data_IF_797959038953
#
_entry.id   IF_797959038953
#
_cell.length_a   1.000
_cell.length_b   1.000
_cell.length_c   1.000
_cell.angle_alpha   90.00
_cell.angle_beta   90.00
_cell.angle_gamma   90.00
#
_symmetry.space_group_name_H-M   'P 1'
#
loop_
_entity.id
_entity.type
_entity.pdbx_description
1 polymer ?
#
# COMPACT_ATOMS: atom_id res chain seq x y z
N UNK A 1 10.54 17.42 16.15
CA UNK A 1 10.43 16.78 14.47
C UNK A 1 11.14 15.12 14.81
N UNK A 2 10.22 14.55 13.88
CA UNK A 2 9.68 12.90 13.96
C UNK A 2 11.22 12.33 13.40
N UNK A 3 11.43 13.63 12.49
CA UNK A 3 12.90 13.12 11.49
C UNK A 3 14.22 13.66 12.26
N UNK A 4 15.18 13.24 12.71
CA UNK A 4 16.80 13.83 12.75
C UNK A 4 17.34 14.58 11.46
N UNK A 5 16.47 15.04 10.53
CA UNK A 5 17.12 15.65 9.71
C UNK A 5 16.52 17.24 9.09
N UNK A 6 17.51 17.61 8.71
CA UNK A 6 16.94 19.24 8.45
C UNK A 6 16.18 18.93 7.10
N UNK A 7 14.88 20.68 6.92
CA UNK A 7 14.18 20.15 5.91
C UNK A 7 14.70 20.78 4.64
N UNK A 8 16.10 20.56 4.12
CA UNK A 8 16.80 21.40 3.20
C UNK A 8 17.25 19.28 2.57
N UNK A 9 17.84 18.91 3.32
CA UNK A 9 17.92 17.21 3.39
C UNK A 9 16.87 16.28 2.89
N UNK A 10 15.29 16.74 3.74
CA UNK A 10 14.37 16.17 3.53
C UNK A 10 13.73 16.36 1.75
N UNK A 11 13.89 17.46 1.61
CA UNK A 11 13.42 18.15 0.47
C UNK A 11 14.17 17.76 -0.88
N UNK A 12 15.71 17.49 -0.74
CA UNK A 12 16.22 16.79 -1.62
C UNK A 12 16.20 15.55 -1.62
N UNK A 13 15.97 14.81 -0.59
CA UNK A 13 15.46 13.48 -1.06
C UNK A 13 14.12 13.24 -2.06
N UNK A 14 13.21 14.09 -1.17
CA UNK A 14 12.03 13.89 -1.77
C UNK A 14 12.10 14.14 -3.21
N UNK A 15 13.00 15.07 -3.87
CA UNK A 15 13.62 15.09 -5.51
C UNK A 15 14.05 14.33 -6.22
N UNK A 16 14.99 13.48 -5.29
CA UNK A 16 15.67 11.50 -5.35
C UNK A 16 14.90 11.10 -5.90
N UNK A 17 13.27 11.07 -5.17
CA UNK A 17 12.38 9.57 -5.11
C UNK A 17 11.29 10.17 -6.41
N UNK A 18 11.52 11.27 -6.64
CA UNK A 18 10.44 12.11 -7.63
C UNK A 18 10.99 11.22 -9.07
N UNK A 19 12.59 11.69 -9.08
CA UNK A 19 13.36 11.48 -10.70
C UNK A 19 13.66 9.79 -10.77
N UNK A 20 13.12 9.51 -9.26
CA UNK A 20 12.97 7.62 -9.44
C UNK A 20 11.50 7.28 -9.97
N UNK A 21 10.77 7.90 -9.71
CA UNK A 21 9.51 7.63 -10.09
C UNK A 21 8.29 7.08 -9.40
N UNK A 22 9.22 7.37 -7.53
CA UNK A 22 8.02 7.17 -6.55
C UNK A 22 7.02 8.16 -6.04
N UNK A 23 7.68 9.29 -6.39
CA UNK A 23 7.01 10.25 -5.83
C UNK A 23 6.77 11.41 -7.38
N UNK A 24 5.70 11.82 -7.35
CA UNK A 24 5.17 12.92 -8.52
C UNK A 24 4.63 14.51 -7.67
N UNK A 25 4.99 14.87 -8.79
CA UNK A 25 4.27 16.96 -8.80
C UNK A 25 2.60 16.40 -9.17
N UNK A 26 2.00 16.94 -8.66
CA UNK A 26 0.45 17.58 -9.55
C UNK A 26 0.58 18.62 -10.43
N UNK A 27 0.72 19.65 -9.89
CA UNK A 27 1.46 20.90 -10.49
C UNK A 27 2.73 21.50 -10.12
N UNK A 28 3.38 22.23 -10.75
CA UNK A 28 5.11 22.71 -10.30
C UNK A 28 4.91 23.82 -8.68
N UNK A 29 4.17 24.14 -8.12
CA UNK A 29 4.42 24.70 -7.50
C UNK A 29 4.05 23.89 -5.93
N UNK A 30 3.11 22.49 -5.92
CA UNK A 30 2.59 21.61 -5.74
C UNK A 30 3.83 20.72 -4.50
N UNK A 31 2.99 20.08 -3.61
CA UNK A 31 3.99 19.21 -2.97
C UNK A 31 4.34 18.47 -3.62
N UNK A 32 4.68 16.79 -2.76
CA UNK A 32 4.43 15.16 -3.64
C UNK A 32 4.02 14.32 -3.12
N UNK A 33 2.63 13.96 -4.06
CA UNK A 33 2.48 12.42 -3.94
C UNK A 33 2.75 11.14 -4.61
N UNK A 34 2.60 10.37 -3.71
CA UNK A 34 3.00 9.33 -4.39
C UNK A 34 2.77 8.60 -5.40
N UNK A 35 3.27 8.29 -6.75
CA UNK A 35 3.14 7.57 -7.62
C UNK A 35 2.53 5.64 -7.45
N UNK A 36 2.34 5.07 -8.37
CA UNK A 36 1.75 4.06 -7.92
C UNK A 36 2.80 3.38 -7.70
N UNK A 37 3.92 3.64 -8.56
CA UNK A 37 5.37 2.55 -8.03
C UNK A 37 5.64 3.66 -6.31
N UNK A 38 5.47 4.15 -6.27
CA UNK A 38 5.40 4.95 -4.61
C UNK A 38 4.15 4.10 -3.50
N UNK A 39 3.11 3.98 -3.94
CA UNK A 39 1.84 3.21 -2.79
C UNK A 39 2.16 1.33 -3.65
N UNK A 40 2.76 0.86 -4.49
CA UNK A 40 3.58 -0.23 -4.10
C UNK A 40 4.30 -0.76 -3.28
N UNK A 41 5.51 0.18 -3.55
CA UNK A 41 6.26 0.49 -2.49
C UNK A 41 5.79 0.69 -1.35
N UNK A 42 5.22 1.52 -0.64
CA UNK A 42 4.67 1.64 0.82
C UNK A 42 3.94 0.01 1.05
N UNK A 43 3.31 -0.29 0.43
CA UNK A 43 2.05 -1.83 0.53
C UNK A 43 3.79 -2.53 0.65
N UNK A 44 4.37 -3.09 0.52
CA UNK A 44 5.45 -3.94 0.20
C UNK A 44 6.29 -4.10 1.26
N UNK A 45 6.47 -2.47 2.37
CA UNK A 45 7.61 -1.95 2.92
C UNK A 45 7.19 -1.37 4.13
N UNK A 46 5.94 -0.81 4.17
CA UNK A 46 5.52 -0.29 5.75
C UNK A 46 4.25 -0.86 5.67
N UNK A 47 3.74 -1.61 5.01
CA UNK A 47 2.36 -2.13 5.66
C UNK A 47 2.69 -3.47 6.36
N UNK A 48 3.65 -4.12 5.49
CA UNK A 48 3.96 -5.20 5.96
C UNK A 48 4.60 -5.65 7.08
N UNK A 49 4.83 -4.76 7.61
CA UNK A 49 5.45 -4.58 9.67
C UNK A 49 4.97 -5.68 10.20
N UNK A 50 3.27 -5.31 10.05
CA UNK A 50 2.37 -6.50 10.83
C UNK A 50 2.87 -8.14 10.42
N UNK A 51 3.50 -8.54 10.94
CA UNK A 51 3.98 -9.93 10.73
C UNK A 51 2.70 -11.09 10.44
N UNK A 52 1.76 -10.82 11.44
CA UNK A 52 0.43 -11.26 11.29
C UNK A 52 -0.38 -11.14 9.84
N UNK A 53 -0.20 -10.72 9.06
CA UNK A 53 -1.06 -10.49 7.60
C UNK A 53 -0.44 -11.91 6.93
N UNK A 54 0.99 -12.06 6.96
CA UNK A 54 1.21 -12.89 5.66
C UNK A 54 1.23 -14.28 6.43
N UNK A 55 0.59 -14.74 7.52
CA UNK A 55 0.39 -15.63 8.48
C UNK A 55 -0.85 -15.64 7.72
N UNK A 56 -2.29 -14.43 8.21
CA UNK A 56 -3.60 -14.78 7.62
C UNK A 56 -3.86 -15.03 6.26
N UNK A 57 -3.05 -14.49 5.64
CA UNK A 57 -2.88 -15.04 3.73
C UNK A 57 -2.92 -16.68 3.59
N UNK A 58 -1.55 -16.86 4.46
CA UNK A 58 -1.45 -18.50 4.31
C UNK A 58 -2.78 -19.49 4.50
N UNK A 59 -3.09 -18.97 5.58
CA UNK A 59 -4.59 -19.49 6.34
C UNK A 59 -5.87 -19.44 5.32
N UNK A 60 -5.93 -18.14 4.48
CA UNK A 60 -7.35 -18.03 3.70
C UNK A 60 -6.57 -18.94 2.46
N UNK A 61 -5.34 -19.24 2.05
CA UNK A 61 -5.22 -19.66 0.41
C UNK A 61 -5.90 -21.08 1.16
N UNK A 62 -5.18 -21.96 2.34
CA UNK A 62 -5.71 -23.52 2.52
C UNK A 62 -7.05 -23.54 2.94
N UNK A 63 -7.79 -22.60 3.22
CA UNK A 63 -9.15 -22.40 3.56
C UNK A 63 -9.64 -22.32 2.02
N UNK A 64 -9.32 -21.82 1.04
CA UNK A 64 -9.76 -21.52 -0.08
C UNK A 64 -9.45 -22.78 -0.84
N UNK A 65 -8.53 -23.41 -1.03
CA UNK A 65 -7.88 -24.25 -1.60
C UNK A 65 -8.86 -26.19 -0.92
N UNK A 66 -8.78 -25.51 0.17
CA UNK A 66 -9.42 -27.16 1.13
C UNK A 66 -11.29 -27.09 0.67
N UNK A 67 -11.98 -25.90 0.04
CA UNK A 67 -13.40 -26.18 -0.17
C UNK A 67 -13.59 -25.39 -1.25
N UNK A 68 -14.10 -26.72 -2.07
CA UNK A 68 -15.07 -26.23 -3.30
C UNK A 68 -15.70 -24.73 -3.13
N UNK A 69 -15.51 -23.81 -2.52
CA UNK A 69 -16.45 -22.55 -3.32
C UNK A 69 -16.18 -21.89 -4.58
N UNK A 70 -17.70 -21.14 -4.16
CA UNK A 70 -18.01 -20.64 -5.60
C UNK A 70 -17.37 -19.49 -5.28
N UNK A 71 -16.01 -19.07 -6.63
CA UNK A 71 -15.88 -17.90 -6.76
C UNK A 71 -16.33 -17.09 -6.66
N UNK A 72 -17.73 -16.67 -7.17
CA UNK A 72 -18.71 -15.61 -7.55
C UNK A 72 -19.11 -15.25 -6.06
N UNK A 73 -19.80 -16.15 -5.56
CA UNK A 73 -19.90 -16.21 -3.85
C UNK A 73 -18.94 -15.31 -3.16
N UNK A 74 -18.06 -15.75 -3.03
CA UNK A 74 -16.97 -15.04 -2.26
C UNK A 74 -16.42 -13.51 -3.04
N UNK A 75 -16.47 -13.15 -3.65
CA UNK A 75 -16.38 -12.12 -4.12
C UNK A 75 -17.56 -11.26 -4.12
N UNK A 76 -19.14 -11.66 -4.10
CA UNK A 76 -19.70 -11.28 -3.67
C UNK A 76 -19.94 -10.58 -2.07
N UNK A 77 -20.01 -11.69 -1.28
CA UNK A 77 -19.76 -11.11 0.35
C UNK A 77 -18.55 -10.19 1.06
N UNK A 78 -17.45 -10.86 -0.11
CA UNK A 78 -16.20 -9.64 -0.15
C UNK A 78 -16.33 -8.04 -0.19
N UNK A 79 -17.07 -8.02 -1.29
CA UNK A 79 -17.63 -6.67 -2.09
C UNK A 79 -18.24 -6.20 -0.79
N UNK A 80 -19.55 -6.98 -0.30
CA UNK A 80 -20.73 -6.48 0.77
C UNK A 80 -19.85 -5.88 2.03
N UNK A 81 -19.13 -6.47 2.90
CA UNK A 81 -17.94 -6.48 3.71
C UNK A 81 -17.53 -5.24 3.57
N UNK A 82 -16.69 -4.82 2.46
CA UNK A 82 -15.50 -3.55 2.07
C UNK A 82 -16.83 -2.76 2.12
N UNK A 83 -18.06 -2.54 1.41
CA UNK A 83 -19.12 -1.33 1.43
C UNK A 83 -19.57 -1.06 2.53
N UNK A 84 -19.45 -1.76 3.86
CA UNK A 84 -20.46 -1.86 4.91
C UNK A 84 -19.00 -1.08 5.80
N UNK A 85 -17.52 -1.36 5.54
CA UNK A 85 -16.80 -0.60 6.22
C UNK A 85 -15.74 0.48 5.84
N UNK A 86 -16.42 1.09 4.28
CA UNK A 86 -15.57 2.09 3.56
C UNK A 86 -16.97 3.22 3.52
#
# INVERSE_FOLDING_TARGET
SYLKYSSATIRYDMAQLEKKGYLCKTHASSGRIPSLKGYVFYFNHLITRNHDIFQQISLFENIFKNKNFNKETIVREALTLLGNVT
#
